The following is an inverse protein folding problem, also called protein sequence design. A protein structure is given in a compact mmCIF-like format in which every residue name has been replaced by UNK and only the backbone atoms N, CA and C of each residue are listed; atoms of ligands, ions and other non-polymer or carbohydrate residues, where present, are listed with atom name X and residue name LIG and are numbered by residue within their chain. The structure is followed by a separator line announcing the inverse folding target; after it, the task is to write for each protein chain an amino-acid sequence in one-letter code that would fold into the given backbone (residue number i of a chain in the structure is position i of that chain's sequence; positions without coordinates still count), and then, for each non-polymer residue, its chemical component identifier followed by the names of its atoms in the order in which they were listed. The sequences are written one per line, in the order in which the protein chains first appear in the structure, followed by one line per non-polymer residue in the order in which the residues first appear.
data_IF_594714855831
#
_entry.id   IF_594714855831
#
_cell.length_a   1.000
_cell.length_b   1.000
_cell.length_c   1.000
_cell.angle_alpha   90.00
_cell.angle_beta   90.00
_cell.angle_gamma   90.00
#
_symmetry.space_group_name_H-M   'P 1'
#
loop_
_entity.id
_entity.type
_entity.pdbx_description
1 polymer ?
#
# COMPACT_ATOMS: atom_id res chain seq x y z
N UNK A 1 2.41 -4.57 -19.82
CA UNK A 1 3.10 -3.37 -19.89
C UNK A 1 2.66 -3.17 -18.47
N UNK A 2 1.55 -3.19 -17.72
CA UNK A 2 1.32 -1.88 -16.47
C UNK A 2 2.86 -2.61 -15.43
N UNK A 3 2.80 -4.07 -15.43
CA UNK A 3 4.30 -4.95 -14.41
C UNK A 3 5.56 -4.25 -14.75
N UNK A 4 5.57 -4.33 -16.19
CA UNK A 4 6.71 -4.06 -16.30
C UNK A 4 7.35 -2.41 -15.94
N UNK A 5 5.64 -1.01 -15.83
CA UNK A 5 6.33 0.44 -15.11
C UNK A 5 6.36 -0.31 -13.95
N UNK A 6 5.39 -0.92 -13.50
CA UNK A 6 6.10 -1.05 -11.77
C UNK A 6 7.33 -1.87 -11.56
N UNK A 7 7.99 -2.97 -12.67
CA UNK A 7 9.06 -3.32 -12.28
C UNK A 7 9.13 -4.17 -11.22
N UNK A 8 7.80 -5.49 -11.04
CA UNK A 8 7.36 -5.58 -9.95
C UNK A 8 6.34 -6.88 -10.64
N UNK A 9 6.36 -8.32 -9.99
CA UNK A 9 5.39 -8.67 -10.63
C UNK A 9 4.47 -10.18 -9.37
N UNK A 10 3.46 -10.34 -9.20
CA UNK A 10 2.77 -11.12 -8.54
C UNK A 10 2.11 -12.18 -9.16
N UNK A 11 1.69 -11.91 -10.26
CA UNK A 11 0.97 -12.72 -11.00
C UNK A 11 1.55 -13.41 -11.93
N UNK A 12 1.56 -14.81 -12.63
CA UNK A 12 2.03 -15.18 -13.46
C UNK A 12 1.49 -16.31 -14.42
N UNK A 13 1.14 -16.06 -15.46
CA UNK A 13 -0.11 -16.69 -16.48
C UNK A 13 0.87 -17.21 -17.65
N UNK A 14 0.18 -19.00 -17.55
CA UNK A 14 0.83 -19.91 -19.02
C UNK A 14 -0.05 -19.20 -20.11
N UNK A 15 0.29 -18.26 -21.06
CA UNK A 15 -0.46 -18.44 -22.36
C UNK A 15 0.06 -19.49 -23.44
N UNK A 16 -0.18 -20.92 -23.49
CA UNK A 16 0.41 -21.81 -24.73
C UNK A 16 1.95 -22.23 -24.55
N UNK A 17 2.32 -21.87 -23.19
CA UNK A 17 3.87 -22.00 -23.15
C UNK A 17 4.45 -20.60 -23.19
N UNK A 18 4.18 -20.07 -23.27
CA UNK A 18 4.12 -18.42 -22.46
C UNK A 18 3.99 -17.91 -21.89
N UNK A 19 5.16 -17.41 -20.44
CA UNK A 19 4.86 -16.39 -19.56
C UNK A 19 4.34 -15.36 -19.66
N UNK A 20 3.39 -14.73 -18.89
CA UNK A 20 2.97 -13.37 -18.89
C UNK A 20 2.92 -13.04 -17.57
N UNK A 21 3.72 -12.08 -17.15
CA UNK A 21 3.85 -11.56 -15.97
C UNK A 21 2.52 -10.21 -15.59
N UNK A 22 2.51 -10.21 -14.34
CA UNK A 22 1.39 -9.05 -14.16
C UNK A 22 1.61 -8.83 -12.67
N UNK A 23 1.20 -7.91 -11.88
CA UNK A 23 0.89 -7.14 -10.98
C UNK A 23 -0.82 -6.88 -10.51
N UNK A 24 -0.99 -7.35 -10.05
CA UNK A 24 -2.24 -7.50 -9.40
C UNK A 24 -2.96 -6.70 -8.08
N UNK A 25 -1.55 -6.26 -7.30
CA UNK A 25 -1.52 -5.51 -6.47
C UNK A 25 -1.86 -3.93 -6.90
N UNK A 26 -1.92 -3.47 -7.71
CA UNK A 26 -2.16 -2.30 -8.43
C UNK A 26 -3.87 -2.27 -8.44
N UNK A 27 -4.45 -3.27 -8.63
CA UNK A 27 -5.72 -3.38 -8.70
C UNK A 27 -6.16 -3.41 -7.74
N UNK A 28 -5.49 -4.06 -6.66
CA UNK A 28 -5.78 -4.38 -4.74
C UNK A 28 -5.93 -3.12 -4.58
N UNK A 29 -5.04 -2.02 -4.90
CA UNK A 29 -4.30 -0.62 -4.17
C UNK A 29 -5.81 0.46 -4.52
N UNK A 30 -5.99 -0.07 -6.02
CA UNK A 30 -6.84 0.79 -6.59
C UNK A 30 -8.58 0.82 -5.90
N UNK A 31 -8.69 -0.51 -6.30
CA UNK A 31 -10.58 -1.25 -5.31
C UNK A 31 -10.03 -0.45 -3.97
N UNK A 32 -8.96 -0.80 -3.39
CA UNK A 32 -9.12 -0.01 -2.16
C UNK A 32 -8.86 1.36 -1.56
N UNK A 33 -8.47 1.93 -2.35
CA UNK A 33 -8.10 3.83 -2.34
C UNK A 33 -9.44 4.31 -2.98
N UNK A 34 -10.20 4.26 -4.06
CA UNK A 34 -11.18 4.34 -4.79
C UNK A 34 -12.30 5.65 -3.87
N UNK A 35 -12.62 4.69 -3.45
CA UNK A 35 -13.31 5.62 -2.20
C UNK A 35 -12.60 8.03 -1.80
N UNK A 36 -11.67 7.46 -1.22
CA UNK A 36 -11.18 8.38 -1.33
C UNK A 36 -10.26 9.29 -2.48
N UNK A 37 -10.70 8.65 -3.58
CA UNK A 37 -9.24 9.70 -4.74
C UNK A 37 -9.87 10.70 -4.66
N UNK A 38 -10.80 11.61 -4.86
CA UNK A 38 -11.18 13.19 -4.89
C UNK A 38 -10.27 13.57 -3.75
N UNK A 39 -10.62 13.21 -2.35
CA UNK A 39 -9.64 13.99 -1.48
C UNK A 39 -8.44 13.62 -1.80
N UNK A 40 -7.73 12.79 -2.57
CA UNK A 40 -6.07 12.01 -2.24
C UNK A 40 -5.80 13.19 -3.43
N UNK A 41 -6.46 13.18 -4.62
CA UNK A 41 -5.93 14.39 -5.57
C UNK A 41 -5.61 15.82 -5.38
N UNK A 42 -4.16 15.83 -5.59
CA UNK A 42 -3.36 17.41 -5.43
C UNK A 42 -2.92 17.34 -3.81
N UNK A 43 -2.83 16.41 -3.77
CA UNK A 43 -2.71 16.27 -1.66
C UNK A 43 -1.02 15.47 -1.69
N UNK A 44 -0.73 15.87 -0.60
CA UNK A 44 0.80 15.29 0.07
C UNK A 44 0.51 13.90 0.43
N UNK A 45 1.38 12.65 -0.07
CA UNK A 45 1.22 11.49 0.47
C UNK A 45 2.86 10.64 1.19
N UNK A 46 2.24 10.14 1.60
CA UNK A 46 3.65 9.24 2.21
C UNK A 46 3.59 7.97 2.40
N UNK A 47 4.29 7.19 1.81
CA UNK A 47 4.47 5.76 1.51
C UNK A 47 5.87 5.01 2.15
N UNK A 48 5.64 4.70 3.02
CA UNK A 48 6.93 3.58 3.71
C UNK A 48 7.11 2.46 2.95
N UNK A 49 8.48 1.99 2.63
CA UNK A 49 8.61 1.12 2.18
C UNK A 49 8.88 1.23 0.55
N UNK A 50 10.22 0.03 0.09
CA UNK A 50 10.00 0.36 -1.34
C UNK A 50 10.68 -0.82 -2.27
N UNK A 51 9.90 -1.79 -1.91
CA UNK A 51 9.61 -2.77 -2.17
C UNK A 51 8.61 -2.86 -3.37
N UNK A 52 8.67 -4.61 -4.13
CA UNK A 52 7.48 -5.05 -4.55
C UNK A 52 6.03 -4.04 -4.99
N UNK A 53 5.19 -4.01 -3.55
CA UNK A 53 4.00 -3.27 -2.96
C UNK A 53 4.03 -2.04 -3.07
N UNK A 54 5.37 -1.24 -2.65
CA UNK A 54 5.50 0.16 -2.68
C UNK A 54 5.56 0.35 -3.78
N UNK A 55 6.47 -0.47 -5.02
CA UNK A 55 6.38 0.54 -5.77
C UNK A 55 4.94 0.06 -7.05
N UNK A 56 3.91 -1.02 -7.08
CA UNK A 56 2.25 -1.18 -6.85
C UNK A 56 1.82 0.28 -6.67
N UNK A 57 2.42 0.68 -5.28
CA UNK A 57 1.06 1.65 -4.28
C UNK A 57 1.58 2.94 -5.27
N UNK A 58 2.84 2.96 -5.22
CA UNK A 58 3.67 4.46 -6.09
C UNK A 58 2.75 4.29 -7.47
N UNK A 59 3.19 3.66 -8.12
CA UNK A 59 2.38 3.34 -9.67
C UNK A 59 0.91 3.50 -9.82
N UNK A 60 0.01 3.22 -8.88
CA UNK A 60 -0.91 3.41 -8.78
C UNK A 60 -1.82 4.72 -8.14
N UNK A 61 -0.83 5.42 -7.24
CA UNK A 61 -1.15 7.10 -7.08
C UNK A 61 -0.90 7.65 -8.10
N UNK A 62 0.28 7.50 -8.80
CA UNK A 62 0.77 8.33 -10.03
C UNK A 62 -0.35 8.17 -11.12
N UNK A 63 -1.22 7.18 -11.44
CA UNK A 63 -1.92 6.78 -12.79
C UNK A 63 -3.05 7.37 -12.63
N UNK A 64 -3.80 7.21 -11.13
CA UNK A 64 -5.10 7.10 -10.53
C UNK A 64 -5.51 8.30 -9.46
N UNK A 65 -4.67 8.51 -8.94
CA UNK A 65 -4.83 9.55 -7.99
C UNK A 65 -4.48 10.84 -7.80
N UNK A 66 -2.98 11.11 -9.03
CA UNK A 66 -2.43 12.65 -9.00
C UNK A 66 -2.02 13.20 -7.95
N UNK A 67 -1.65 12.45 -6.97
CA UNK A 67 -0.75 13.51 -6.03
C UNK A 67 0.23 14.98 -6.35
N UNK A 68 -0.20 15.85 -5.55
CA UNK A 68 1.22 16.81 -5.65
C UNK A 68 2.50 16.21 -5.60
N UNK A 69 2.34 15.67 -4.16
CA UNK A 69 3.74 15.45 -4.15
C UNK A 69 4.11 13.72 -3.15
N UNK A 70 4.80 13.24 -3.21
CA UNK A 70 5.12 11.74 -2.77
C UNK A 70 6.30 11.22 -2.03
N UNK A 71 6.34 11.25 -0.71
CA UNK A 71 7.14 10.97 0.22
C UNK A 71 7.57 9.49 0.42
N UNK A 72 8.76 9.43 -0.07
CA UNK A 72 8.92 7.93 0.21
C UNK A 72 10.09 7.61 1.52
N UNK A 73 9.68 6.91 2.83
CA UNK A 73 10.16 6.64 3.96
C UNK A 73 10.70 5.32 3.93
N UNK A 74 11.90 4.31 3.63
CA UNK A 74 12.16 3.37 3.73
C UNK A 74 13.62 3.05 4.22
N UNK A 75 13.99 2.18 5.30
CA UNK A 75 14.91 1.44 5.82
C UNK A 75 16.40 2.04 4.97
N UNK A 76 16.17 1.76 3.89
CA UNK A 76 17.60 1.77 2.98
C UNK A 76 17.21 2.66 2.00
N UNK A 77 17.79 3.92 2.83
CA UNK A 77 17.44 4.96 1.37
C UNK A 77 17.81 4.87 -0.07
N UNK A 78 19.11 4.23 -0.30
CA UNK A 78 19.02 3.74 -1.46
C UNK A 78 18.15 2.86 -2.24
N UNK A 79 17.42 2.51 -1.46
CA UNK A 79 15.98 1.30 -2.17
C UNK A 79 15.36 2.49 -2.51
N UNK A 80 14.92 3.31 -2.14
CA UNK A 80 13.85 4.68 -1.87
C UNK A 80 14.41 5.68 -3.57
N UNK A 81 15.02 6.08 -3.10
CA UNK A 81 16.24 6.03 -4.62
C UNK A 81 16.04 5.31 -5.91
N UNK A 82 16.16 4.52 -5.88
CA UNK A 82 16.30 3.51 -6.61
C UNK A 82 14.80 3.36 -7.15
N UNK A 83 13.62 3.40 -6.39
CA UNK A 83 11.97 3.42 -7.03
C UNK A 83 11.54 4.71 -7.40
N UNK A 84 12.44 5.86 -6.73
CA UNK A 84 12.17 7.43 -7.22
C UNK A 84 12.70 6.88 -8.78
N UNK A 85 13.83 7.10 -8.75
CA UNK A 85 14.52 7.21 -10.52
C UNK A 85 13.88 6.20 -11.25
N UNK A 86 13.20 5.16 -10.74
CA UNK A 86 12.40 4.20 -12.07
C UNK A 86 11.08 5.07 -12.46
N UNK A 87 10.46 5.09 -11.56
CA UNK A 87 9.28 5.68 -11.91
C UNK A 87 8.97 7.03 -12.49
N UNK A 88 9.58 8.19 -11.61
CA UNK A 88 10.01 9.17 -12.31
C UNK A 88 10.09 8.75 -13.90
N UNK A 89 11.01 8.61 -13.88
CA UNK A 89 11.11 8.59 -15.71
C UNK A 89 9.85 7.99 -16.22
N UNK A 90 9.51 6.66 -15.79
CA UNK A 90 8.73 5.68 -16.65
C UNK A 90 7.25 6.78 -16.33
N UNK A 91 6.97 7.50 -15.74
CA UNK A 91 5.56 8.20 -15.25
C UNK A 91 5.58 9.33 -15.50
N UNK A 92 6.56 10.41 -15.95
CA UNK A 92 7.34 11.55 -16.09
C UNK A 92 6.43 12.42 -14.89
N UNK A 93 6.96 11.81 -13.69
CA UNK A 93 6.70 12.54 -11.97
C UNK A 93 7.81 12.81 -11.73
N UNK A 94 7.83 14.10 -11.24
CA UNK A 94 8.86 14.51 -10.35
C UNK A 94 9.44 15.25 -8.78
N UNK A 95 8.13 14.99 -8.58
CA UNK A 95 7.42 15.95 -7.10
C UNK A 95 7.78 14.77 -6.28
N UNK A 96 9.18 14.17 -5.71
CA UNK A 96 9.51 13.03 -4.85
C UNK A 96 10.47 13.52 -3.88
N UNK A 97 9.96 12.95 -3.04
CA UNK A 97 11.41 13.48 -1.59
C UNK A 97 11.21 11.47 -1.51
N UNK A 98 12.93 11.50 -0.59
CA UNK A 98 13.35 10.20 0.06
C UNK A 98 13.60 10.61 1.34
N UNK A 99 12.95 9.93 2.39
CA UNK A 99 13.82 10.03 3.79
C UNK A 99 14.04 8.65 4.37
N UNK A 100 14.88 8.68 5.35
CA UNK A 100 15.38 7.56 6.08
C UNK A 100 14.23 7.12 7.29
N UNK A 101 13.59 6.10 7.26
CA UNK A 101 12.72 5.55 8.32
C UNK A 101 12.88 5.61 9.78
N UNK A 102 14.37 5.85 10.20
CA UNK A 102 15.24 6.50 11.45
C UNK A 102 15.72 7.62 11.67
N UNK A 103 15.16 9.04 11.53
CA UNK A 103 15.25 9.57 12.50
C UNK A 103 13.91 10.44 12.96
N UNK A 104 13.75 11.15 14.24
CA UNK A 104 12.37 12.25 14.76
C UNK A 104 11.77 12.98 13.69
N UNK A 105 12.26 12.67 12.52
CA UNK A 105 12.30 14.11 10.73
C UNK A 105 11.40 13.70 10.35
N UNK A 106 10.86 12.63 10.49
CA UNK A 106 9.58 11.91 9.74
C UNK A 106 8.16 12.13 10.47
N UNK A 107 8.17 13.12 11.41
CA UNK A 107 7.36 12.86 12.29
C UNK A 107 5.89 14.30 11.45
N UNK A 108 6.93 15.13 11.05
CA UNK A 108 6.90 16.66 10.16
C UNK A 108 6.30 16.02 8.67
N UNK A 109 7.26 14.89 8.06
CA UNK A 109 6.72 14.31 6.41
C UNK A 109 5.42 13.71 6.83
N UNK A 110 5.29 12.78 7.84
CA UNK A 110 3.64 11.95 8.30
C UNK A 110 2.71 12.95 8.66
N UNK A 111 2.47 13.73 9.66
CA UNK A 111 1.44 14.57 10.11
C UNK A 111 1.32 15.72 8.78
N UNK A 112 2.34 16.01 7.79
CA UNK A 112 1.60 17.40 6.76
C UNK A 112 0.96 16.65 5.73
N UNK A 113 1.47 15.04 5.89
CA UNK A 113 0.67 14.26 4.36
C UNK A 113 -1.07 13.67 4.80
N UNK A 114 -1.51 13.41 3.60
CA UNK A 114 -3.35 13.44 3.43
C UNK A 114 -3.16 12.11 3.37
N UNK A 115 -2.69 11.39 2.98
CA UNK A 115 -2.09 9.84 2.91
C UNK A 115 -1.20 9.22 3.60
N UNK A 116 -1.62 8.09 3.93
CA UNK A 116 -0.13 7.82 4.91
C UNK A 116 -0.30 6.20 4.21
N UNK A 117 1.03 5.35 3.67
CA UNK A 117 0.71 3.98 3.59
C UNK A 117 1.80 2.87 3.65
N UNK A 118 1.55 2.25 4.53
CA UNK A 118 2.41 1.14 5.21
C UNK A 118 3.08 0.23 4.29
N UNK A 119 3.57 0.27 3.13
CA UNK A 119 3.86 -0.81 2.34
C UNK A 119 5.27 -1.73 2.71
N UNK A 120 5.19 -1.90 3.74
CA UNK A 120 6.33 -3.11 4.78
C UNK A 120 5.71 -3.68 5.27
N UNK A 121 6.36 -4.73 5.85
CA UNK A 121 5.75 -6.06 6.75
C UNK A 121 6.05 -5.68 8.41
N UNK A 122 6.38 -4.30 8.57
CA UNK A 122 6.20 -3.71 9.90
C UNK A 122 5.37 -3.96 10.51
N UNK A 123 4.71 -4.65 11.69
CA UNK A 123 3.38 -5.13 12.44
C UNK A 123 2.44 -6.05 11.60
N UNK A 124 3.07 -7.03 11.33
CA UNK A 124 2.85 -8.26 10.39
C UNK A 124 3.03 -9.07 11.47
N UNK A 125 2.04 -10.72 11.58
CA UNK A 125 2.43 -11.52 12.44
C UNK A 125 3.40 -11.83 11.67
N UNK A 126 4.50 -12.90 12.75
CA UNK A 126 4.55 -12.66 13.77
C UNK A 126 4.57 -11.38 15.16
N UNK A 127 5.33 -10.23 14.62
CA UNK A 127 5.91 -9.78 15.19
C UNK A 127 5.13 -7.96 15.25
N UNK A 128 3.79 -8.31 15.76
CA UNK A 128 2.65 -7.51 15.92
C UNK A 128 2.89 -6.20 16.30
N UNK A 129 3.83 -5.94 17.49
CA UNK A 129 4.43 -5.32 17.91
C UNK A 129 5.20 -3.92 17.41
N UNK A 130 5.89 -3.91 16.31
CA UNK A 130 6.23 -3.57 15.63
C UNK A 130 5.92 -2.67 15.16
N UNK A 131 6.31 -1.06 14.83
CA UNK A 131 4.90 -0.54 14.33
C UNK A 131 6.37 0.56 13.53
N UNK A 132 5.69 1.95 12.61
CA UNK A 132 6.81 2.08 11.52
C UNK A 132 7.18 3.83 12.68
N UNK A 133 6.30 4.22 13.60
CA UNK A 133 6.61 5.44 14.76
C UNK A 133 5.59 5.31 15.86
N UNK A 134 6.27 5.28 16.94
CA UNK A 134 5.80 5.14 18.36
C UNK A 134 5.66 6.74 18.43
N UNK A 135 5.25 7.55 17.89
CA UNK A 135 5.17 9.35 18.17
C UNK A 135 4.01 9.48 17.46
N UNK A 136 2.92 10.25 18.95
CA UNK A 136 1.79 10.13 18.69
C UNK A 136 1.11 11.83 17.73
N UNK A 137 1.86 12.52 17.68
CA UNK A 137 1.99 13.66 16.59
C UNK A 137 2.07 13.44 15.46
N UNK A 138 2.80 12.21 14.79
CA UNK A 138 2.77 11.72 13.14
C UNK A 138 1.48 11.47 13.10
N UNK A 139 0.59 11.58 13.61
CA UNK A 139 -1.16 11.50 13.14
C UNK A 139 -2.40 12.85 13.16
N UNK A 140 -2.86 12.93 12.51
CA UNK A 140 -4.13 13.92 12.92
C UNK A 140 -5.98 13.64 12.10
N UNK A 141 -6.46 14.52 12.20
CA UNK A 141 -7.70 13.57 12.17
C UNK A 141 -8.35 13.82 10.37
N UNK A 142 -7.61 15.07 9.57
CA UNK A 142 -7.60 14.63 8.17
C UNK A 142 -6.91 14.18 7.91
N UNK A 143 -6.24 12.91 8.19
CA UNK A 143 -5.20 11.85 7.77
C UNK A 143 -6.22 10.24 7.17
N UNK A 144 -6.00 10.30 6.10
CA UNK A 144 -6.19 8.58 6.09
C UNK A 144 -5.10 7.92 5.71
N UNK A 145 -4.72 6.86 6.42
CA UNK A 145 -3.86 6.12 7.33
C UNK A 145 -4.02 4.48 6.60
N UNK A 146 -3.61 4.04 5.64
CA UNK A 146 -3.78 2.96 4.88
C UNK A 146 -2.17 2.27 5.36
N UNK A 147 -2.62 0.51 5.77
CA UNK A 147 -1.60 -0.09 5.93
C UNK A 147 -2.18 -1.90 5.44
N UNK A 148 -1.01 -2.01 4.46
CA UNK A 148 -1.34 -3.63 3.71
C UNK A 148 -0.86 -4.10 4.66
N UNK A 149 -0.57 -4.12 5.55
CA UNK A 149 -0.48 -5.63 6.77
C UNK A 149 -1.89 -6.13 6.72
N UNK A 150 -2.38 -7.09 6.66
CA UNK A 150 -3.71 -7.54 6.84
C UNK A 150 -3.85 -8.83 7.95
N UNK A 151 -2.86 -9.38 8.80
CA UNK A 151 -2.59 -9.87 9.76
C UNK A 151 -1.67 -9.68 10.64
N UNK A 152 -1.93 -8.87 11.93
CA UNK A 152 -3.63 -8.62 12.82
C UNK A 152 -4.62 -7.50 11.52
N UNK A 153 -5.80 -7.59 11.66
CA UNK A 153 -6.79 -7.22 11.06
C UNK A 153 -6.39 -5.57 10.76
N UNK A 154 -6.17 -5.05 12.45
CA UNK A 154 -5.87 -3.86 12.57
C UNK A 154 -4.01 -4.03 13.59
N UNK A 155 -3.23 -3.23 12.66
CA UNK A 155 -2.01 -3.37 13.54
C UNK A 155 -1.69 -2.16 14.07
N UNK A 156 -1.01 -2.03 15.03
CA UNK A 156 -0.44 -1.57 15.85
C UNK A 156 -0.46 0.17 15.38
N UNK A 157 0.37 0.06 13.77
CA UNK A 157 0.10 1.51 13.13
C UNK A 157 -1.53 1.77 12.85
N UNK A 158 -2.21 1.33 12.50
CA UNK A 158 -3.34 1.60 12.79
C UNK A 158 -4.36 1.98 13.94
N UNK A 159 -3.73 1.00 14.54
CA UNK A 159 -4.73 1.72 16.32
C UNK A 159 -4.28 2.99 16.31
N UNK A 160 -2.74 3.19 16.33
CA UNK A 160 -2.37 4.77 16.91
C UNK A 160 -2.95 5.70 16.14
N UNK A 161 -3.23 5.68 14.92
CA UNK A 161 -3.31 6.57 13.78
C UNK A 161 -4.78 6.62 14.13
N UNK A 162 -5.74 5.74 14.52
CA UNK A 162 -7.30 5.60 14.80
C UNK A 162 -7.69 6.65 16.04
N UNK A 163 -6.39 6.55 16.97
CA UNK A 163 -6.37 7.18 18.37
C UNK A 163 -6.43 8.76 18.37
N UNK A 164 -5.56 8.94 17.16
CA UNK A 164 -5.04 10.32 16.77
C UNK A 164 -6.65 10.71 15.62
N UNK A 165 -7.59 10.22 15.34
CA UNK A 165 -8.65 10.88 14.75
C UNK A 165 -8.71 10.43 13.55
N UNK A 166 -7.49 9.61 13.39
CA UNK A 166 -7.42 9.78 11.35
C UNK A 166 -8.55 8.21 10.98
N UNK A 167 -8.71 8.38 9.89
CA UNK A 167 -9.36 7.42 9.27
C UNK A 167 -8.51 6.56 8.75
N UNK A 168 -9.20 4.89 9.09
CA UNK A 168 -8.01 3.79 9.02
C UNK A 168 -8.58 3.30 7.76
N UNK A 169 -7.58 2.19 7.20
CA UNK A 169 -7.95 1.27 5.86
C UNK A 169 -6.61 0.34 6.10
N UNK A 170 -7.40 -0.79 6.64
CA UNK A 170 -6.89 -2.40 6.32
C UNK A 170 -6.26 -3.13 5.35
N UNK A 171 -5.57 -3.41 4.86
CA UNK A 171 -5.16 -4.28 4.09
C UNK A 171 -5.66 -5.27 3.41
N UNK A 172 -6.77 -6.10 4.44
CA UNK A 172 -7.49 -6.96 3.63
C UNK A 172 -8.72 -7.19 2.32
N UNK A 173 -9.28 -5.23 2.30
CA UNK A 173 -9.85 -5.49 1.14
C UNK A 173 -8.97 -5.83 -0.18
N UNK A 174 -7.34 -4.97 0.07
CA UNK A 174 -6.47 -4.80 -1.23
C UNK A 174 -6.02 -6.28 -1.14
N UNK A 175 -5.83 -7.09 0.03
CA UNK A 175 -5.80 -8.67 -0.18
C UNK A 175 -6.77 -9.49 -1.31
N UNK A 176 -8.09 -9.33 -1.01
CA UNK A 176 -9.09 -9.65 -1.73
C UNK A 176 -9.32 -9.67 -2.98
N UNK A 177 -8.73 -8.51 -3.20
CA UNK A 177 -9.19 -7.40 -4.71
C UNK A 177 -8.06 -7.80 -5.73
N UNK A 178 -6.62 -7.96 -4.93
CA UNK A 178 -5.97 -8.31 -5.95
C UNK A 178 -5.78 -10.06 -6.16
N UNK A 179 -6.15 -10.64 -5.20
CA UNK A 179 -5.98 -12.16 -5.44
C UNK A 179 -7.35 -12.65 -6.54
N UNK A 180 -8.55 -11.75 -6.54
CA UNK A 180 -9.88 -11.81 -7.14
C UNK A 180 -9.37 -11.61 -8.54
N UNK A 181 -8.59 -10.67 -9.14
CA UNK A 181 -7.97 -10.00 -10.43
C UNK A 181 -6.85 -11.74 -11.00
N UNK A 182 -6.09 -12.04 -9.68
CA UNK A 182 -5.28 -12.99 -9.95
C UNK A 182 -6.22 -14.17 -10.13
N UNK A 183 -7.03 -14.62 -9.57
CA UNK A 183 -7.93 -15.80 -9.97
C UNK A 183 -8.74 -15.85 -11.41
N UNK A 184 -9.15 -14.37 -11.64
CA UNK A 184 -9.75 -14.22 -12.98
C UNK A 184 -8.69 -14.72 -14.22
N UNK A 185 -7.57 -13.75 -14.14
CA UNK A 185 -6.24 -14.02 -14.91
C UNK A 185 -5.97 -15.62 -15.14
N UNK A 186 -6.17 -16.02 -14.43
CA UNK A 186 -6.04 -17.36 -14.35
C UNK A 186 -7.31 -18.57 -15.00
N UNK A 187 -8.37 -17.95 -14.66
CA UNK A 187 -9.28 -19.65 -14.99
C UNK A 187 -10.62 -18.65 -15.82
N UNK A 188 -10.67 -17.46 -16.16
CA UNK A 188 -11.26 -16.40 -17.04
C UNK A 188 -12.94 -16.36 -16.11
N UNK A 189 -12.86 -16.77 -14.97
CA UNK A 189 -14.08 -16.15 -14.28
C UNK A 189 -14.00 -15.45 -12.92
N UNK A 190 -15.17 -14.88 -12.47
CA UNK A 190 -15.03 -13.84 -11.30
C UNK A 190 -15.15 -14.62 -10.15
N UNK A 191 -14.16 -14.48 -9.43
CA UNK A 191 -13.83 -15.00 -7.32
C UNK A 191 -15.47 -14.31 -7.51
N UNK A 192 -15.55 -15.43 -6.21
CA UNK A 192 -16.89 -15.03 -5.19
C UNK A 192 -16.62 -14.13 -4.05
N UNK A 193 -15.92 -13.16 -3.62
CA UNK A 193 -15.63 -11.87 -3.71
C UNK A 193 -16.25 -11.76 -2.25
N UNK A 194 -17.67 -11.90 -2.17
CA UNK A 194 -18.32 -11.53 -0.69
C UNK A 194 -18.13 -12.35 0.27
N UNK A 195 -18.33 -14.29 -0.33
CA UNK A 195 -18.50 -15.36 0.43
C UNK A 195 -16.87 -15.50 0.81
N UNK A 196 -15.73 -15.02 0.02
CA UNK A 196 -14.45 -15.25 0.31
C UNK A 196 -13.81 -14.14 1.64
N UNK A 197 -14.35 -12.78 1.09
CA UNK A 197 -14.01 -11.70 2.23
C UNK A 197 -14.69 -12.69 3.57
N UNK A 198 -15.99 -12.98 3.87
CA UNK A 198 -16.47 -13.66 5.22
C UNK A 198 -15.89 -14.54 6.00
N UNK A 199 -15.38 -15.77 5.13
CA UNK A 199 -14.33 -16.67 5.07
C UNK A 199 -13.31 -16.34 5.69
N UNK A 200 -12.53 -15.43 4.98
CA UNK A 200 -11.58 -15.13 5.69
C UNK A 200 -11.30 -14.34 6.93
N UNK A 201 -12.33 -13.44 6.84
CA UNK A 201 -12.65 -12.56 8.11
C UNK A 201 -12.38 -13.41 9.07
N UNK A 202 -13.42 -14.53 9.25
CA UNK A 202 -13.88 -15.27 9.68
C UNK A 202 -12.41 -15.95 10.60
N UNK A 203 -11.76 -16.54 9.87
CA UNK A 203 -10.56 -17.45 10.09
C UNK A 203 -9.45 -16.59 10.46
N UNK A 204 -9.36 -15.10 10.19
CA UNK A 204 -8.49 -14.40 10.74
C UNK A 204 -8.67 -14.09 12.57
N UNK A 205 -10.37 -13.75 12.12
CA UNK A 205 -10.85 -13.79 13.56
C UNK A 205 -10.55 -15.12 15.13
N UNK A 206 -10.66 -16.20 14.48
CA UNK A 206 -10.13 -17.66 14.88
C UNK A 206 -8.49 -17.30 15.46
N UNK A 207 -7.74 -16.88 14.77
CA UNK A 207 -6.21 -17.62 14.82
C UNK A 207 -6.04 -15.90 15.67
N UNK A 208 -6.58 -14.95 15.99
CA UNK A 208 -6.41 -13.93 17.37
C UNK A 208 -6.82 -14.11 18.88
N UNK A 209 -7.83 -14.91 18.59
CA UNK A 209 -8.90 -15.08 20.20
C UNK A 209 -8.15 -16.61 20.72
#
# INVERSE_FOLDING_TARGET
EEASIIGAVNTIVNDHGKLIGYNTDAYGILETLLPYKDKISGTKVTVIGAGGSARAVVYTLLRHFKPEEINIINRTHQKADTLVNDLSLKMRYDTFHTFDLFPPDNVETLSSSLLIINATTMGMYPDIEDTITDIEDSFNEDQIVFDLVYNPTKSKFLKMAEMQGAKVVGGLKMLISQAAKSFELWTGVEMPVEKISESLQNYLKQQMG
#
